data_IF_375690010559
#
_entry.id   IF_375690010559
#
_cell.length_a   1.000
_cell.length_b   1.000
_cell.length_c   1.000
_cell.angle_alpha   90.00
_cell.angle_beta   90.00
_cell.angle_gamma   90.00
#
_symmetry.space_group_name_H-M   'P 1'
#
loop_
_entity.id
_entity.type
_entity.pdbx_description
1 polymer ?
#
# COMPACT_ATOMS: atom_id res chain seq x y z
N UNK A 1 -61.52 33.29 -34.80
CA UNK A 1 -60.47 33.67 -33.88
C UNK A 1 -60.46 33.09 -32.60
N UNK A 2 -59.37 31.87 -32.51
CA UNK A 2 -59.05 31.29 -31.37
C UNK A 2 -57.89 31.41 -30.73
N UNK A 3 -57.36 31.60 -29.36
CA UNK A 3 -56.72 32.30 -28.73
C UNK A 3 -55.40 31.32 -28.21
N UNK A 4 -54.13 31.39 -28.84
CA UNK A 4 -53.06 30.59 -28.78
C UNK A 4 -52.42 30.12 -26.67
N UNK A 5 -52.25 28.62 -26.55
CA UNK A 5 -51.95 28.05 -25.63
C UNK A 5 -50.95 28.33 -25.87
N UNK A 6 -50.04 28.59 -24.43
CA UNK A 6 -48.48 29.38 -24.50
C UNK A 6 -48.39 27.71 -23.47
N UNK A 7 -47.36 26.95 -24.16
CA UNK A 7 -46.49 26.10 -23.21
C UNK A 7 -45.42 26.52 -22.29
N UNK A 8 -45.91 26.55 -21.06
CA UNK A 8 -44.77 26.34 -20.07
C UNK A 8 -43.79 25.68 -19.80
N UNK A 9 -42.27 25.91 -20.43
CA UNK A 9 -41.42 24.93 -20.05
C UNK A 9 -40.65 24.99 -18.78
N UNK A 10 -40.97 23.91 -18.12
CA UNK A 10 -40.41 23.42 -16.49
C UNK A 10 -38.66 23.15 -16.93
N UNK A 11 -37.79 23.92 -16.72
CA UNK A 11 -36.42 23.44 -16.92
C UNK A 11 -36.06 22.78 -15.49
N UNK A 12 -36.16 21.62 -15.35
CA UNK A 12 -35.59 20.97 -13.96
C UNK A 12 -34.13 20.90 -13.86
N UNK A 13 -33.97 21.89 -13.40
CA UNK A 13 -31.88 21.93 -13.02
C UNK A 13 -31.83 20.51 -11.93
N UNK A 14 -31.84 19.52 -12.19
CA UNK A 14 -31.33 18.88 -10.68
C UNK A 14 -29.87 18.97 -10.88
N UNK A 15 -29.36 19.74 -10.00
CA UNK A 15 -28.07 20.03 -9.60
C UNK A 15 -27.39 18.43 -8.76
N UNK A 16 -26.97 17.54 -10.10
CA UNK A 16 -26.32 16.30 -9.18
C UNK A 16 -24.83 16.90 -8.15
N UNK A 17 -25.73 16.64 -6.92
CA UNK A 17 -24.40 16.47 -5.90
C UNK A 17 -23.93 15.47 -6.38
N UNK A 18 -21.98 15.78 -6.36
CA UNK A 18 -21.08 14.85 -7.00
C UNK A 18 -20.41 13.93 -5.41
N UNK A 19 -21.12 12.70 -5.06
CA UNK A 19 -20.94 11.82 -4.45
C UNK A 19 -19.72 11.66 -3.92
N UNK A 20 -19.53 11.66 -2.63
CA UNK A 20 -18.15 11.44 -2.32
C UNK A 20 -17.35 10.34 -2.82
N UNK A 21 -16.20 10.00 -2.74
CA UNK A 21 -15.67 9.10 -3.32
C UNK A 21 -15.91 7.73 -1.96
N UNK A 22 -17.00 7.04 -2.24
CA UNK A 22 -16.93 5.97 -1.25
C UNK A 22 -16.10 5.26 -0.73
N UNK A 23 -15.50 5.35 0.63
CA UNK A 23 -14.26 4.74 1.51
C UNK A 23 -14.29 3.49 1.58
N UNK A 24 -13.56 2.80 0.81
CA UNK A 24 -13.05 0.94 0.99
C UNK A 24 -13.08 0.29 2.62
N UNK A 25 -13.85 -0.21 2.74
CA UNK A 25 -14.12 -0.37 3.50
C UNK A 25 -13.11 -1.39 4.19
N UNK A 26 -12.94 -1.62 6.02
CA UNK A 26 -11.89 -2.09 6.28
C UNK A 26 -11.86 -4.14 6.29
N UNK A 27 -11.00 -4.93 5.59
CA UNK A 27 -11.17 -6.39 6.16
C UNK A 27 -10.38 -7.16 7.36
N UNK A 28 -11.23 -7.36 8.53
CA UNK A 28 -10.76 -8.48 9.05
C UNK A 28 -9.88 -9.26 8.56
N UNK A 29 -9.77 -10.12 7.84
CA UNK A 29 -9.10 -10.98 7.16
C UNK A 29 -7.23 -10.35 6.91
N UNK A 30 -7.14 -9.56 6.39
CA UNK A 30 -6.38 -8.46 5.44
C UNK A 30 -4.78 -8.80 6.59
N UNK A 31 -5.10 -8.73 7.67
CA UNK A 31 -3.92 -8.67 8.87
C UNK A 31 -3.48 -9.58 10.02
N UNK A 32 -4.53 -10.69 9.93
CA UNK A 32 -4.45 -11.59 11.25
C UNK A 32 -3.31 -12.73 10.93
N UNK A 33 -2.74 -12.36 9.53
CA UNK A 33 -1.65 -13.60 9.35
C UNK A 33 -0.53 -12.73 9.38
N UNK A 34 -0.22 -11.58 9.62
CA UNK A 34 0.55 -10.69 9.34
C UNK A 34 1.26 -10.51 7.80
N UNK A 35 2.27 -9.97 7.61
CA UNK A 35 2.47 -9.79 6.23
C UNK A 35 2.87 -10.72 5.20
N UNK A 36 3.18 -11.98 5.47
CA UNK A 36 3.34 -13.06 4.57
C UNK A 36 4.57 -12.93 4.04
N UNK A 37 5.14 -12.33 4.07
CA UNK A 37 6.60 -11.48 3.29
C UNK A 37 6.91 -12.72 2.50
N UNK A 38 7.80 -13.87 2.93
CA UNK A 38 8.44 -15.00 2.42
C UNK A 38 7.61 -15.47 1.23
N UNK A 39 6.39 -15.85 1.77
CA UNK A 39 5.03 -16.49 0.83
C UNK A 39 4.94 -15.92 -0.36
N UNK A 40 4.65 -14.94 0.16
CA UNK A 40 4.36 -13.65 -0.80
C UNK A 40 5.23 -13.99 -1.81
N UNK A 41 6.87 -13.40 -1.65
CA UNK A 41 7.75 -13.10 -2.29
C UNK A 41 8.16 -14.42 -3.50
N UNK A 42 7.89 -16.00 -2.78
CA UNK A 42 7.43 -17.34 -3.24
C UNK A 42 6.57 -17.52 -4.44
N UNK A 43 5.33 -16.74 -4.52
CA UNK A 43 4.49 -17.40 -4.84
C UNK A 43 4.68 -15.68 -6.21
N UNK A 44 5.00 -14.97 -6.00
CA UNK A 44 5.73 -13.92 -7.15
C UNK A 44 6.57 -14.58 -7.84
N UNK A 45 7.87 -15.27 -7.18
CA UNK A 45 8.41 -15.90 -8.31
C UNK A 45 7.83 -16.71 -9.05
N UNK A 46 7.00 -17.32 -8.66
CA UNK A 46 6.26 -18.94 -9.44
C UNK A 46 5.42 -18.26 -10.57
N UNK A 47 4.72 -16.83 -10.23
CA UNK A 47 3.90 -16.86 -11.19
C UNK A 47 3.78 -16.25 -12.66
N UNK A 48 3.29 -17.17 -13.37
CA UNK A 48 2.94 -16.47 -14.96
C UNK A 48 2.39 -15.91 -15.48
N UNK A 49 3.04 -14.15 -15.48
CA UNK A 49 1.88 -13.35 -16.16
C UNK A 49 1.11 -13.28 -17.38
N UNK A 50 1.14 -14.53 -18.29
CA UNK A 50 0.36 -14.55 -18.95
C UNK A 50 -0.53 -15.42 -18.86
N UNK A 51 -0.83 -16.45 -17.70
CA UNK A 51 -1.65 -17.04 -16.80
C UNK A 51 -2.61 -16.43 -16.18
N UNK A 52 -3.92 -17.28 -16.41
CA UNK A 52 -4.90 -16.75 -15.16
C UNK A 52 -4.76 -16.74 -13.69
N UNK A 53 -5.30 -15.83 -13.04
CA UNK A 53 -4.95 -15.78 -11.88
C UNK A 53 -5.42 -17.28 -10.93
N UNK A 54 -5.85 -17.50 -11.54
CA UNK A 54 -6.73 -19.19 -11.29
C UNK A 54 -6.11 -20.10 -11.64
N UNK A 55 -5.45 -20.35 -12.94
CA UNK A 55 -4.38 -21.19 -12.97
C UNK A 55 -3.09 -21.05 -12.36
N UNK A 56 -2.53 -20.32 -11.84
CA UNK A 56 -1.42 -19.77 -10.96
C UNK A 56 -1.44 -20.24 -9.63
N UNK A 57 -2.25 -19.62 -8.77
CA UNK A 57 -2.87 -20.13 -7.69
C UNK A 57 -3.31 -21.63 -7.88
N UNK A 58 -3.58 -22.35 -8.44
CA UNK A 58 -3.76 -23.75 -8.91
C UNK A 58 -2.35 -24.52 -8.94
N UNK A 59 -1.59 -24.27 -9.61
CA UNK A 59 -0.07 -24.48 -9.99
C UNK A 59 0.87 -23.93 -8.42
N UNK A 60 0.71 -23.29 -7.81
CA UNK A 60 1.35 -22.68 -6.45
C UNK A 60 0.59 -23.91 -5.30
N UNK A 61 -0.69 -24.29 -5.28
CA UNK A 61 -1.03 -25.49 -4.73
C UNK A 61 -0.75 -27.10 -4.55
N UNK A 62 -1.14 -26.80 -5.81
CA UNK A 62 -0.41 -28.11 -6.66
C UNK A 62 1.24 -28.55 -6.61
N UNK A 63 2.00 -27.22 -6.61
CA UNK A 63 3.58 -27.59 -6.40
C UNK A 63 4.26 -26.86 -4.67
N UNK A 64 2.98 -26.65 -4.24
CA UNK A 64 3.73 -26.17 -2.82
C UNK A 64 5.20 -25.42 -2.98
N UNK A 65 4.88 -24.31 -3.84
CA UNK A 65 6.61 -23.65 -4.29
C UNK A 65 6.87 -23.01 -2.84
N UNK A 66 5.82 -22.73 -1.90
CA UNK A 66 6.08 -22.14 -0.66
C UNK A 66 6.52 -22.58 0.77
N UNK A 67 6.26 -24.37 0.14
CA UNK A 67 7.37 -24.76 1.59
C UNK A 67 5.99 -25.04 2.72
N UNK A 68 4.49 -25.01 2.44
CA UNK A 68 4.00 -25.24 3.60
C UNK A 68 4.03 -25.89 4.61
N UNK A 69 3.77 -26.13 5.35
CA UNK A 69 3.82 -27.67 6.66
C UNK A 69 2.80 -28.25 6.12
N UNK A 70 1.73 -27.54 6.35
CA UNK A 70 0.26 -27.87 6.01
C UNK A 70 -0.86 -27.67 4.90
N UNK A 71 -1.87 -28.37 3.99
CA UNK A 71 -2.25 -27.69 3.35
C UNK A 71 -3.33 -26.61 3.77
N UNK A 72 -3.89 -26.76 4.82
CA UNK A 72 -4.62 -25.97 5.61
C UNK A 72 -3.87 -24.40 5.32
N UNK A 73 -2.13 -24.20 5.67
CA UNK A 73 -1.86 -23.11 5.63
C UNK A 73 -1.36 -22.73 4.34
N UNK A 74 -1.37 -23.72 2.91
CA UNK A 74 -1.02 -23.49 1.61
C UNK A 74 -2.41 -22.80 1.25
N UNK A 75 -3.70 -23.38 1.60
CA UNK A 75 -4.71 -22.60 1.41
C UNK A 75 -5.11 -21.23 1.95
N UNK A 76 -4.72 -21.06 2.77
CA UNK A 76 -4.74 -19.82 4.15
C UNK A 76 -3.77 -18.77 2.90
N UNK A 77 -2.82 -19.13 2.72
CA UNK A 77 -1.74 -17.94 1.83
C UNK A 77 -2.32 -18.01 0.49
N UNK A 78 -2.41 -18.82 0.13
CA UNK A 78 -3.35 -18.81 -1.62
C UNK A 78 -4.17 -17.92 -1.21
N UNK A 79 -5.50 -17.91 -0.31
CA UNK A 79 -6.45 -16.88 -0.46
C UNK A 79 -6.23 -15.43 0.20
N UNK A 80 -5.08 -15.50 0.77
CA UNK A 80 -4.98 -14.30 1.83
C UNK A 80 -3.79 -13.69 0.63
N UNK A 81 -3.14 -13.77 -0.35
CA UNK A 81 -2.26 -13.67 -1.46
C UNK A 81 -3.96 -13.11 -2.48
N UNK A 82 -4.36 -13.91 -2.97
CA UNK A 82 -5.69 -13.84 -4.21
C UNK A 82 -6.83 -12.95 -3.75
N UNK A 83 -6.30 -11.98 -2.26
CA UNK A 83 -7.72 -11.06 -1.87
C UNK A 83 -6.65 -9.94 -2.12
N UNK A 84 -5.30 -10.01 -1.73
CA UNK A 84 -4.46 -8.83 -1.60
C UNK A 84 -3.89 -7.99 -3.01
N UNK A 85 -3.83 -9.43 -3.95
CA UNK A 85 -3.01 -9.06 -5.01
C UNK A 85 -3.78 -9.30 -6.29
N UNK A 86 -3.65 -7.81 -7.30
CA UNK A 86 -4.11 -8.09 -8.66
C UNK A 86 -2.70 -8.19 -9.38
N UNK A 87 -2.02 -9.54 -9.46
CA UNK A 87 -0.88 -9.67 -10.62
C UNK A 87 -0.67 -9.30 -11.78
N UNK A 88 -1.95 -9.56 -12.56
CA UNK A 88 -1.95 -9.08 -14.27
C UNK A 88 -1.81 -7.81 -14.41
N UNK A 89 -2.24 -7.08 -13.59
CA UNK A 89 -2.61 -5.83 -13.60
C UNK A 89 -2.02 -4.43 -12.64
N UNK A 90 -2.68 -4.58 -11.33
CA UNK A 90 -1.99 -3.32 -10.45
C UNK A 90 -0.78 -3.74 -9.35
N UNK A 91 -0.92 -4.88 -9.56
CA UNK A 91 0.80 -5.41 -8.93
C UNK A 91 1.64 -6.32 -9.76
N UNK A 92 1.52 -5.55 -11.08
CA UNK A 92 2.43 -6.95 -12.12
C UNK A 92 3.83 -6.58 -11.91
N UNK A 93 4.17 -4.86 -11.58
CA UNK A 93 5.52 -4.47 -11.35
C UNK A 93 6.14 -5.15 -10.30
N UNK A 94 5.45 -5.78 -9.07
CA UNK A 94 5.82 -6.38 -7.58
C UNK A 94 6.46 -7.74 -8.46
N UNK A 95 5.94 -8.39 -9.08
CA UNK A 95 5.76 -9.99 -9.41
C UNK A 95 7.36 -9.48 -10.56
N UNK A 96 6.90 -8.27 -11.36
CA UNK A 96 8.61 -8.04 -12.01
C UNK A 96 9.17 -8.26 -11.28
N UNK A 97 9.74 -7.67 -10.08
CA UNK A 97 10.92 -7.34 -9.85
C UNK A 97 10.68 -8.72 -8.68
N UNK A 98 10.06 -9.15 -8.38
CA UNK A 98 10.55 -10.64 -7.43
C UNK A 98 10.99 -11.56 -8.36
N UNK A 99 11.57 -11.03 -9.62
CA UNK A 99 11.96 -12.34 -10.28
C UNK A 99 13.27 -11.72 -11.20
N UNK A 100 13.61 -10.04 -10.58
CA UNK A 100 15.10 -9.48 -10.88
C UNK A 100 16.04 -9.76 -9.25
N UNK A 101 17.13 -9.53 -9.70
CA UNK A 101 18.36 -9.77 -9.16
C UNK A 101 18.03 -8.64 -7.37
N UNK A 102 17.28 -7.35 -7.46
CA UNK A 102 17.32 -6.69 -6.50
C UNK A 102 17.09 -7.08 -4.79
N UNK A 103 17.01 -8.60 -4.86
CA UNK A 103 17.25 -9.18 -3.48
C UNK A 103 15.51 -8.99 -2.63
N UNK A 104 15.83 -10.11 -1.84
CA UNK A 104 14.51 -9.68 -0.30
C UNK A 104 14.32 -8.25 0.22
N UNK A 105 15.60 -7.64 0.47
CA UNK A 105 15.34 -6.40 1.26
C UNK A 105 15.43 -5.43 0.90
N UNK A 106 15.47 -4.79 -0.66
CA UNK A 106 14.89 -4.08 -1.23
C UNK A 106 13.20 -4.38 -2.32
N UNK A 107 13.31 -5.68 -2.20
CA UNK A 107 11.55 -6.50 -2.59
C UNK A 107 10.35 -5.80 -1.61
N UNK A 108 11.43 -6.14 -0.15
CA UNK A 108 10.15 -6.20 1.07
C UNK A 108 9.94 -4.57 0.92
N UNK A 109 10.35 -3.46 0.61
CA UNK A 109 9.48 -2.01 0.58
C UNK A 109 8.31 -2.16 -0.42
N UNK A 110 8.69 -2.37 -1.62
CA UNK A 110 7.12 -2.98 -2.92
C UNK A 110 6.38 -3.32 -2.08
N UNK A 111 6.54 -4.80 -1.13
CA UNK A 111 5.17 -5.67 -1.30
C UNK A 111 4.73 -4.81 -0.01
N UNK A 112 5.53 -3.98 0.93
CA UNK A 112 4.70 -2.64 2.20
C UNK A 112 3.93 -1.43 1.09
N UNK A 113 4.42 -1.18 -0.20
CA UNK A 113 3.64 -0.15 -0.95
C UNK A 113 2.29 -1.27 -1.19
N UNK A 114 2.89 -2.21 -2.20
CA UNK A 114 1.45 -2.48 -2.41
C UNK A 114 -0.18 -3.10 -1.87
N UNK A 115 0.82 -3.91 -0.61
CA UNK A 115 -0.17 -4.36 0.49
C UNK A 115 -0.60 -3.36 1.09
N UNK A 116 -0.13 -1.84 1.49
CA UNK A 116 -0.99 -0.68 2.35
C UNK A 116 -2.13 -0.37 1.15
N UNK A 117 -1.49 -0.04 0.26
CA UNK A 117 -2.54 0.09 -1.07
C UNK A 117 -3.52 -0.59 -1.31
N UNK A 118 -3.34 -2.15 -0.60
CA UNK A 118 -4.71 -2.71 -1.05
C UNK A 118 -5.42 -3.40 -0.11
N UNK A 119 -4.92 -3.16 1.02
CA UNK A 119 -5.48 -3.12 2.13
C UNK A 119 -5.54 -2.12 3.28
N UNK A 120 -6.93 -1.01 2.33
CA UNK A 120 -6.79 0.12 4.14
C UNK A 120 -6.41 0.51 5.28
N UNK A 121 -7.22 -0.93 6.10
CA UNK A 121 -6.66 -1.31 7.11
C UNK A 121 -5.22 -1.07 7.72
N UNK A 122 -4.24 -1.42 6.53
CA UNK A 122 -3.08 -1.50 6.68
C UNK A 122 -2.33 -0.06 6.58
N UNK A 123 -2.83 0.44 5.35
CA UNK A 123 -2.31 1.73 5.25
C UNK A 123 -3.03 2.77 6.28
N UNK A 124 -3.95 2.84 6.94
CA UNK A 124 -4.19 4.05 7.94
C UNK A 124 -3.60 3.39 8.81
N UNK A 125 -3.66 2.26 9.55
CA UNK A 125 -2.76 1.71 10.85
C UNK A 125 -1.44 2.41 10.41
N UNK A 126 -0.48 2.56 9.57
CA UNK A 126 0.71 2.97 9.16
C UNK A 126 0.74 3.80 9.33
N UNK A 127 -0.32 5.50 9.54
CA UNK A 127 -0.31 6.47 9.45
C UNK A 127 -0.55 6.87 10.55
N UNK A 128 -1.35 6.37 11.02
CA UNK A 128 -1.59 6.15 12.73
C UNK A 128 -0.36 5.80 13.46
N UNK A 129 0.03 5.04 13.03
CA UNK A 129 1.29 4.63 13.86
C UNK A 129 2.66 5.92 13.61
N UNK A 130 2.69 5.72 12.57
CA UNK A 130 3.58 7.54 12.49
C UNK A 130 3.17 8.49 13.37
N UNK A 131 1.84 9.26 13.31
CA UNK A 131 1.36 10.33 14.64
C UNK A 131 1.97 9.61 15.68
N UNK A 132 1.88 8.59 16.31
CA UNK A 132 2.00 8.35 17.54
C UNK A 132 3.50 8.25 17.54
N UNK A 133 4.41 8.10 16.66
CA UNK A 133 6.04 8.72 16.68
C UNK A 133 6.44 9.70 16.65
N UNK A 134 5.62 10.45 15.79
CA UNK A 134 5.91 12.27 15.54
C UNK A 134 5.50 12.91 17.07
N UNK A 135 4.27 12.32 17.45
CA UNK A 135 4.07 13.24 18.98
C UNK A 135 5.13 12.85 19.87
N UNK A 136 6.20 11.89 20.18
CA UNK A 136 7.09 11.81 20.53
C UNK A 136 6.94 9.92 21.45
N UNK A 137 5.75 9.47 20.76
CA UNK A 137 6.02 8.30 21.13
C UNK A 137 7.08 7.11 21.09
N UNK A 138 7.11 6.55 21.97
CA UNK A 138 9.18 5.61 21.80
C UNK A 138 8.26 3.84 21.14
N UNK A 139 7.07 3.79 21.76
CA UNK A 139 6.48 2.27 21.19
C UNK A 139 5.29 2.57 20.96
N UNK A 140 4.49 1.54 20.68
CA UNK A 140 3.72 0.82 20.78
C UNK A 140 2.84 -0.52 21.23
N UNK A 141 1.25 -0.97 21.45
CA UNK A 141 1.08 -1.86 22.28
C UNK A 141 -0.43 -2.44 21.35
N UNK A 142 -0.79 -3.39 21.40
CA UNK A 142 -2.18 -3.77 20.83
C UNK A 142 -3.30 -3.27 21.46
N UNK A 143 -3.10 -2.77 22.92
CA UNK A 143 -4.67 -1.98 23.39
C UNK A 143 -4.63 -0.58 22.37
N UNK A 144 -3.48 -0.20 22.54
CA UNK A 144 -3.57 1.64 21.71
C UNK A 144 -4.00 1.01 20.63
N UNK A 145 -3.54 -0.28 19.66
CA UNK A 145 -4.01 -0.35 18.30
C UNK A 145 -5.53 -0.85 18.27
N UNK A 146 -5.69 -1.35 18.92
CA UNK A 146 -7.29 -1.81 19.71
C UNK A 146 -8.28 -0.69 19.65
N UNK A 147 -7.60 0.51 20.40
CA UNK A 147 -8.42 2.16 20.28
C UNK A 147 -8.54 2.88 19.50
N UNK A 148 -7.53 2.83 18.60
CA UNK A 148 -7.52 3.27 17.70
C UNK A 148 -8.05 2.57 16.41
N UNK A 149 -8.47 1.64 16.24
CA UNK A 149 -9.23 0.68 14.99
C UNK A 149 -10.69 0.59 15.35
N UNK A 150 -10.87 0.68 17.13
CA UNK A 150 -12.52 1.38 18.01
C UNK A 150 -12.70 2.38 17.05
N UNK A 151 -11.73 3.78 17.25
CA UNK A 151 -12.09 5.26 16.97
C UNK A 151 -12.38 4.82 15.34
N UNK A 152 -11.54 4.54 14.38
CA UNK A 152 -12.02 4.52 13.24
C UNK A 152 -13.69 4.40 12.42
N UNK A 153 -14.43 3.73 13.20
CA UNK A 153 -15.95 3.86 13.10
C UNK A 153 -16.46 4.93 13.46
N UNK A 154 -16.25 6.22 14.16
CA UNK A 154 -16.30 7.49 13.66
C UNK A 154 -16.21 8.28 12.97
N UNK A 155 -14.79 7.52 12.11
CA UNK A 155 -14.29 8.03 10.82
C UNK A 155 -15.52 7.69 9.55
N UNK A 156 -16.37 6.95 9.69
CA UNK A 156 -16.82 6.13 8.61
C UNK A 156 -16.89 4.33 8.62
N UNK A 157 -16.03 3.74 9.35
CA UNK A 157 -15.60 2.51 9.86
C UNK A 157 -16.70 1.60 9.69
N UNK A 158 -17.93 2.06 9.82
CA UNK A 158 -18.78 1.20 10.55
C UNK A 158 -18.62 -0.36 10.75
N UNK A 159 -18.22 -0.85 9.34
CA UNK A 159 -18.02 -2.40 9.29
C UNK A 159 -17.15 -3.33 10.86
N UNK A 160 -16.11 -2.09 11.58
CA UNK A 160 -15.62 -2.63 12.16
C UNK A 160 -16.30 -3.04 13.94
N UNK A 161 -17.52 -2.26 13.91
CA UNK A 161 -18.81 -2.17 14.79
C UNK A 161 -18.93 -4.07 14.95
N UNK A 162 -19.38 -4.14 13.58
CA UNK A 162 -19.66 -5.73 13.27
C UNK A 162 -18.96 -7.31 13.73
N UNK A 163 -17.14 -6.46 14.19
CA UNK A 163 -16.43 -7.75 14.20
C UNK A 163 -16.69 -7.81 15.96
N UNK A 164 -16.33 -8.54 15.76
CA UNK A 164 -16.39 -9.54 17.61
C UNK A 164 -14.91 -9.21 18.68
N UNK A 165 -15.36 -8.92 19.44
CA UNK A 165 -14.20 -8.61 20.43
C UNK A 165 -12.62 -9.28 20.20
N UNK A 166 -12.60 -10.02 19.72
CA UNK A 166 -11.72 -11.64 19.49
C UNK A 166 -11.08 -11.01 18.12
N UNK A 167 -12.46 -11.17 17.46
CA UNK A 167 -11.70 -10.56 15.95
C UNK A 167 -10.91 -8.98 15.87
N UNK A 168 -11.36 -7.99 16.36
CA UNK A 168 -11.15 -6.70 16.69
C UNK A 168 -9.51 -6.57 17.29
N UNK A 169 -9.93 -7.46 18.68
CA UNK A 169 -8.19 -7.67 19.37
C UNK A 169 -7.13 -8.71 18.45
N UNK A 170 -7.79 -9.38 17.33
CA UNK A 170 -6.20 -10.48 16.65
C UNK A 170 -6.14 -9.19 15.23
N UNK A 171 -7.11 -8.52 15.21
CA UNK A 171 -6.66 -7.39 14.29
C UNK A 171 -5.85 -6.74 14.43
N UNK A 172 -5.87 -5.88 15.77
CA UNK A 172 -5.09 -4.79 16.20
C UNK A 172 -3.99 -5.07 16.26
N UNK A 173 -3.40 -6.83 16.73
CA UNK A 173 -2.35 -7.29 17.23
C UNK A 173 -2.21 -7.45 15.26
N UNK A 174 -2.22 -8.45 14.37
CA UNK A 174 -2.31 -8.76 13.24
C UNK A 174 -1.52 -7.36 12.59
N UNK A 175 -2.28 -5.86 12.56
CA UNK A 175 -1.48 -5.33 12.48
C UNK A 175 -0.10 -4.21 12.93
N UNK A 176 0.20 -4.53 14.34
CA UNK A 176 1.31 -4.39 14.70
C UNK A 176 2.00 -5.94 14.23
N UNK A 177 2.04 -6.93 14.25
CA UNK A 177 2.85 -7.75 13.57
C UNK A 177 3.06 -7.66 12.19
N UNK A 178 2.64 -6.85 11.13
CA UNK A 178 2.75 -6.67 9.84
C UNK A 178 3.79 -5.33 9.99
N UNK A 179 3.70 -4.27 10.88
CA UNK A 179 4.73 -3.47 10.76
C UNK A 179 5.99 -4.39 11.70
N UNK A 180 6.36 -4.58 12.19
CA UNK A 180 7.09 -5.36 12.56
C UNK A 180 8.02 -6.35 11.59
N UNK A 181 6.92 -7.12 10.73
CA UNK A 181 7.56 -8.01 9.90
C UNK A 181 8.16 -7.37 8.54
N UNK A 182 7.76 -5.54 8.58
CA UNK A 182 8.02 -4.98 7.33
C UNK A 182 9.56 -4.32 7.85
N UNK A 183 9.93 -4.38 8.96
CA UNK A 183 10.73 -3.76 10.20
C UNK A 183 10.60 -2.16 10.59
N UNK A 184 9.57 -1.48 10.53
CA UNK A 184 9.23 -0.36 11.31
C UNK A 184 8.87 -0.59 12.63
N UNK A 185 8.62 -1.87 13.10
CA UNK A 185 8.46 -2.04 14.68
C UNK A 185 9.35 -3.15 14.99
N UNK A 186 9.75 -2.81 16.24
CA UNK A 186 10.96 -4.35 16.96
C UNK A 186 10.18 -4.37 18.07
N UNK A 187 10.19 -5.86 18.79
CA UNK A 187 9.32 -6.37 19.92
C UNK A 187 8.08 -7.10 19.43
N UNK A 188 8.00 -7.99 20.76
CA UNK A 188 6.76 -8.64 20.83
C UNK A 188 5.47 -8.20 21.52
N UNK A 189 5.69 -8.22 22.62
CA UNK A 189 4.44 -7.31 23.43
C UNK A 189 4.27 -5.86 23.58
N UNK A 190 5.19 -5.00 23.92
CA UNK A 190 5.99 -4.07 23.55
C UNK A 190 6.63 -3.44 22.25
N UNK A 191 6.26 -2.86 21.24
CA UNK A 191 6.92 -2.53 19.52
C UNK A 191 7.15 -1.41 20.25
N UNK A 192 8.22 -1.01 20.02
CA UNK A 192 9.17 -0.29 19.87
C UNK A 192 9.24 0.54 18.24
N UNK A 193 8.80 1.99 17.94
CA UNK A 193 9.38 1.95 16.60
C UNK A 193 10.85 2.48 16.33
N UNK A 194 11.64 1.74 14.90
CA UNK A 194 12.35 1.54 14.65
C UNK A 194 13.24 2.86 13.50
N UNK A 195 13.90 2.93 13.58
CA UNK A 195 14.58 3.79 12.20
C UNK A 195 14.48 3.17 11.18
N UNK A 196 13.86 3.39 10.00
CA UNK A 196 12.94 2.87 8.67
C UNK A 196 14.16 3.77 7.58
N UNK A 197 14.79 3.03 7.02
CA UNK A 197 15.97 3.86 5.57
C UNK A 197 15.18 2.92 4.56
N UNK A 198 14.40 3.80 3.59
CA UNK A 198 14.00 3.46 2.35
C UNK A 198 15.34 3.47 0.55
N UNK A 199 15.98 2.26 0.79
CA UNK A 199 16.86 2.35 -0.13
C UNK A 199 16.18 2.81 -1.70
N UNK A 200 17.42 3.51 -2.16
CA UNK A 200 17.63 4.18 -3.44
C UNK A 200 16.68 3.68 -4.51
N UNK A 201 16.63 2.46 -4.86
CA UNK A 201 15.95 1.24 -5.47
C UNK A 201 14.20 1.47 -5.06
N UNK A 202 14.15 1.11 -4.35
CA UNK A 202 12.52 0.83 -3.74
C UNK A 202 11.94 2.22 -3.51
N UNK A 203 12.65 3.70 -3.44
CA UNK A 203 12.61 4.64 -3.28
C UNK A 203 12.05 5.52 -4.81
N UNK A 204 12.93 5.22 -5.85
CA UNK A 204 12.26 5.37 -6.96
C UNK A 204 10.91 4.61 -7.84
N UNK A 205 10.99 3.41 -7.44
CA UNK A 205 10.03 2.65 -7.57
C UNK A 205 8.80 2.93 -7.06
N UNK A 206 8.50 3.64 -5.72
CA UNK A 206 7.45 4.02 -4.63
C UNK A 206 6.99 5.70 -5.61
N UNK A 207 8.22 6.52 -6.21
CA UNK A 207 8.19 7.92 -6.81
C UNK A 207 7.36 7.76 -7.90
N UNK A 208 7.72 6.65 -8.83
CA UNK A 208 6.77 6.26 -10.17
C UNK A 208 5.20 5.96 -9.68
N UNK A 209 4.85 4.79 -8.83
CA UNK A 209 4.06 4.56 -8.25
C UNK A 209 3.00 6.55 -7.79
N UNK A 210 3.80 6.99 -7.07
CA UNK A 210 3.10 8.16 -6.81
C UNK A 210 3.06 9.35 -7.75
N UNK A 211 3.38 9.27 -8.95
CA UNK A 211 3.86 10.00 -9.74
C UNK A 211 2.44 9.52 -10.19
N UNK A 212 2.28 8.24 -10.67
CA UNK A 212 1.02 7.58 -11.71
C UNK A 212 -0.47 7.79 -11.07
N UNK A 213 -0.37 8.15 -9.45
CA UNK A 213 -1.53 8.02 -8.96
C UNK A 213 -2.22 9.76 -8.48
N UNK A 214 -1.05 10.74 -9.09
CA UNK A 214 -1.21 11.71 -8.73
C UNK A 214 -1.35 12.75 -10.04
N UNK A 215 -1.77 13.49 -9.79
CA UNK A 215 -2.25 15.14 -11.23
C UNK A 215 -0.84 15.50 -11.42
N UNK A 216 0.25 16.00 -10.46
CA UNK A 216 1.50 16.72 -10.56
C UNK A 216 2.26 16.16 -9.82
N UNK A 217 3.88 16.53 -10.17
CA UNK A 217 4.79 15.97 -9.39
C UNK A 217 4.50 16.40 -8.24
N UNK A 218 4.52 18.04 -7.61
CA UNK A 218 4.58 18.66 -6.32
C UNK A 218 3.21 17.28 -5.44
N UNK A 219 2.18 17.28 -5.91
CA UNK A 219 1.51 16.50 -5.20
C UNK A 219 1.33 15.02 -4.99
N UNK A 220 2.48 14.63 -5.80
CA UNK A 220 2.89 13.21 -5.17
C UNK A 220 3.99 12.98 -4.28
N UNK A 221 4.51 14.19 -4.26
CA UNK A 221 5.93 14.32 -3.45
C UNK A 221 5.13 14.94 -2.04
N UNK A 222 4.04 15.60 -2.06
CA UNK A 222 3.12 15.91 -0.65
C UNK A 222 2.36 14.47 -0.79
N UNK A 223 2.43 13.71 -0.75
CA UNK A 223 1.81 12.55 -0.70
C UNK A 223 2.15 11.79 0.54
N UNK A 224 0.46 11.90 1.19
CA UNK A 224 0.98 10.90 2.98
C UNK A 224 1.24 9.72 2.87
N UNK A 225 1.11 8.84 1.71
CA UNK A 225 1.74 7.53 1.64
C UNK A 225 3.23 7.36 1.99
N UNK A 226 4.24 8.29 1.82
CA UNK A 226 5.60 8.70 1.98
C UNK A 226 5.89 8.01 3.37
N UNK A 227 4.52 8.29 4.57
CA UNK A 227 4.76 8.49 5.75
C UNK A 227 4.40 7.41 5.96
N UNK A 228 4.46 5.75 5.13
CA UNK A 228 3.79 4.53 5.43
C UNK A 228 5.50 4.10 5.73
N UNK A 229 7.23 4.88 4.67
CA UNK A 229 7.95 4.21 5.08
C UNK A 229 8.48 5.25 6.04
N UNK A 230 8.02 6.39 7.05
CA UNK A 230 8.38 7.18 7.79
C UNK A 230 9.38 8.24 7.12
N UNK A 231 9.33 8.92 5.76
CA UNK A 231 9.40 9.53 4.80
C UNK A 231 8.92 10.78 4.71
N UNK A 232 8.94 11.43 6.18
CA UNK A 232 7.94 12.75 5.18
C UNK A 232 8.13 13.87 4.34
N UNK A 233 7.61 14.69 4.00
CA UNK A 233 8.29 15.68 2.58
C UNK A 233 9.86 16.02 2.75
N UNK A 234 9.96 16.79 3.83
CA UNK A 234 11.60 17.43 4.08
C UNK A 234 12.55 16.22 4.19
N UNK A 235 12.23 15.28 4.81
CA UNK A 235 13.18 13.91 4.61
C UNK A 235 13.24 13.88 3.00
N UNK A 236 11.95 13.48 2.06
CA UNK A 236 11.97 13.18 0.67
C UNK A 236 12.57 14.14 0.01
N UNK A 237 12.79 15.47 0.26
CA UNK A 237 13.55 16.21 -0.43
C UNK A 237 14.87 15.96 -0.63
N UNK A 238 15.07 16.33 0.87
CA UNK A 238 17.15 15.92 0.77
C UNK A 238 17.37 14.61 0.08
N UNK A 239 16.78 13.78 0.06
CA UNK A 239 16.60 12.14 -0.54
C UNK A 239 16.85 12.68 -1.95
N UNK A 240 15.81 13.37 -2.45
CA UNK A 240 15.89 13.79 -3.84
C UNK A 240 17.16 14.17 -4.44
N UNK A 241 17.40 15.53 -3.72
CA UNK A 241 18.91 16.33 -4.05
C UNK A 241 20.04 15.71 -4.00
N UNK A 242 19.81 13.95 -2.88
CA UNK A 242 20.80 13.65 -2.98
C UNK A 242 20.85 12.25 -4.23
N UNK A 243 20.00 11.91 -4.68
CA UNK A 243 19.73 11.12 -5.95
C UNK A 243 20.06 12.22 -7.45
N UNK A 244 19.84 13.38 -7.24
CA UNK A 244 20.31 14.07 -8.15
C UNK A 244 21.69 14.72 -8.37
N UNK A 245 22.51 14.58 -7.02
CA UNK A 245 23.71 15.00 -7.10
C UNK A 245 24.49 13.74 -7.72
N UNK A 246 23.72 12.65 -7.17
CA UNK A 246 24.63 11.14 -7.80
C UNK A 246 24.17 10.34 -9.36
N UNK A 247 23.68 11.74 -10.12
CA UNK A 247 23.17 11.69 -11.49
C UNK A 247 21.95 10.84 -11.62
N UNK A 248 21.32 10.32 -10.38
CA UNK A 248 20.26 9.10 -10.61
C UNK A 248 18.90 9.61 -11.18
N UNK A 249 18.46 10.60 -10.99
CA UNK A 249 17.42 11.48 -11.68
C UNK A 249 17.83 13.17 -11.58
N UNK A 250 16.79 13.71 -12.31
CA UNK A 250 16.58 15.10 -12.88
C UNK A 250 15.89 15.98 -11.56
N UNK A 251 16.55 16.34 -10.68
CA UNK A 251 15.38 16.99 -9.67
C UNK A 251 15.76 18.87 -9.63
N UNK A 252 14.30 19.44 -9.73
CA UNK A 252 14.64 20.82 -9.65
C UNK A 252 13.29 21.75 -8.81
N UNK A 253 13.48 22.44 -7.95
CA UNK A 253 12.21 22.82 -7.15
C UNK A 253 12.12 24.10 -6.76
N UNK A 254 11.58 25.20 -7.42
CA UNK A 254 11.42 26.57 -7.17
C UNK A 254 10.21 27.27 -6.91
N UNK A 255 10.07 27.56 -5.30
CA UNK A 255 8.77 28.05 -5.40
C UNK A 255 7.88 26.63 -5.48
N UNK A 256 6.45 26.44 -6.14
CA UNK A 256 5.35 25.42 -6.46
C UNK A 256 5.76 24.74 -7.64
N UNK A 257 6.62 24.94 -8.58
CA UNK A 257 7.54 24.41 -9.87
C UNK A 257 8.18 23.62 -9.40
N UNK A 258 8.22 22.10 -9.73
CA UNK A 258 8.64 21.10 -9.50
C UNK A 258 8.94 20.48 -10.70
N UNK A 259 9.97 19.71 -11.10
CA UNK A 259 10.64 19.54 -12.07
C UNK A 259 11.22 18.21 -11.89
N UNK A 260 11.01 17.10 -11.99
CA UNK A 260 11.59 15.58 -12.09
C UNK A 260 11.64 14.83 -12.96
N UNK A 261 12.89 14.46 -13.41
CA UNK A 261 12.72 13.07 -14.84
C UNK A 261 13.69 11.95 -13.91
N UNK A 262 13.22 10.82 -14.10
CA UNK A 262 13.02 9.28 -13.71
C UNK A 262 14.26 9.04 -14.53
N UNK A 263 14.78 7.42 -13.98
CA UNK A 263 15.51 6.95 -14.97
C UNK A 263 14.60 6.44 -16.12
N UNK A 264 13.34 6.13 -15.81
CA UNK A 264 12.43 4.95 -16.15
C UNK A 264 11.03 5.77 -16.40
N UNK A 265 10.04 5.72 -17.07
CA UNK A 265 8.84 6.34 -17.20
C UNK A 265 7.74 5.20 -16.13
N UNK A 266 7.73 4.34 -15.73
CA UNK A 266 6.74 3.22 -15.13
C UNK A 266 7.56 2.27 -14.36
N UNK A 267 6.98 1.26 -13.67
CA UNK A 267 7.66 0.75 -12.27
C UNK A 267 7.95 -0.37 -13.42
N UNK A 268 7.01 -0.78 -14.04
CA UNK A 268 7.25 -1.56 -15.16
C UNK A 268 8.87 -1.57 -15.75
N UNK A 269 8.91 -0.36 -16.52
CA UNK A 269 10.29 -0.17 -17.28
C UNK A 269 11.28 -0.11 -16.36
N UNK A 270 11.34 0.68 -15.10
CA UNK A 270 12.19 0.45 -14.05
C UNK A 270 12.82 -0.76 -13.61
N UNK A 271 11.74 -1.47 -13.40
CA UNK A 271 12.35 -2.98 -13.13
C UNK A 271 12.66 -4.00 -14.12
N UNK A 272 12.53 -3.93 -15.38
CA UNK A 272 12.91 -4.59 -16.55
C UNK A 272 14.25 -4.00 -17.07
N UNK A 273 14.44 -2.49 -17.38
CA UNK A 273 15.55 -2.01 -18.05
C UNK A 273 16.49 -1.41 -16.85
N UNK A 274 16.42 -1.39 -15.67
CA UNK A 274 17.10 -1.10 -14.29
C UNK A 274 17.47 -1.85 -13.51
N UNK A 275 16.90 -2.75 -13.07
CA UNK A 275 17.21 -4.20 -12.28
C UNK A 275 17.16 -5.55 -12.93
N UNK A 276 17.43 -5.70 -14.16
CA UNK A 276 17.55 -6.46 -15.10
C UNK A 276 18.73 -6.97 -14.90
#
# INVERSE_FOLDING_TARGET
MAPATKARTKTNKRKGKAKAPAMTPYSSYGLIKGALISETLQVCQGWDLQGSKRANLNRVRSSNCIGAPTQAWLKQVCTTFSRRFEPTSRDRSLVLAANTAIGQQHWKPLLLWHMANSEPLFGDGLLWAWDVSSAGGDQVQSAQALEWLESTTSQGHHEVDGWSDNTRKRVASGLLKAGADFGLLQGKVKRRFTAYYLADEPLLYVLLECLASNRTTAAALADQRWLWFRLPEQELEHRLLLLHQSRLISYYRAGSVVELKLPADSTDALVQEVWS
#
